data_IF_872125482113
#
_entry.id   IF_872125482113
#
_cell.length_a   1.000
_cell.length_b   1.000
_cell.length_c   1.000
_cell.angle_alpha   90.00
_cell.angle_beta   90.00
_cell.angle_gamma   90.00
#
_symmetry.space_group_name_H-M   'P 1'
#
loop_
_entity.id
_entity.type
_entity.pdbx_description
1 polymer ?
#
# COMPACT_ATOMS: atom_id res chain seq x y z
N UNK A 1 6.96 17.07 -5.86
CA UNK A 1 6.34 16.47 -5.40
C UNK A 1 5.59 17.07 -4.03
N UNK A 2 5.03 16.28 -3.44
CA UNK A 2 4.18 17.01 -2.48
C UNK A 2 4.34 18.35 -1.59
N UNK A 3 4.07 19.31 -1.76
CA UNK A 3 4.15 20.50 -1.64
C UNK A 3 2.96 20.99 -2.07
N UNK A 4 2.17 21.10 -0.71
CA UNK A 4 0.74 21.86 -0.63
C UNK A 4 0.92 22.97 0.51
N UNK A 5 0.13 23.83 -0.56
CA UNK A 5 0.34 25.02 0.90
C UNK A 5 -0.97 24.54 1.97
N UNK A 6 0.06 24.49 2.93
CA UNK A 6 -0.71 24.76 4.76
C UNK A 6 -1.76 26.20 5.01
N UNK A 7 -2.69 25.67 4.92
CA UNK A 7 -3.32 26.78 5.58
C UNK A 7 -3.15 27.57 7.11
N UNK A 8 -2.24 28.29 6.81
CA UNK A 8 -1.46 29.03 8.26
C UNK A 8 -2.20 29.76 9.04
N UNK A 9 -2.19 29.73 10.08
CA UNK A 9 -2.57 31.69 11.28
C UNK A 9 -1.82 32.32 10.45
N UNK A 10 -2.35 33.59 10.07
CA UNK A 10 -1.97 34.65 9.84
C UNK A 10 -2.24 36.10 10.15
N UNK A 11 -1.53 37.00 10.95
CA UNK A 11 -2.46 38.16 11.35
C UNK A 11 -2.52 38.89 10.29
N UNK A 12 -3.71 39.64 10.73
CA UNK A 12 -4.45 40.63 9.86
C UNK A 12 -5.01 41.64 10.52
N UNK A 13 -5.13 42.80 9.45
CA UNK A 13 -5.38 44.20 10.37
C UNK A 13 -7.01 43.99 10.96
N UNK A 14 -7.35 44.17 11.78
CA UNK A 14 -8.56 44.32 12.85
C UNK A 14 -9.72 44.46 11.70
N UNK A 15 -10.65 43.66 10.90
CA UNK A 15 -11.82 44.56 10.07
C UNK A 15 -11.37 44.23 8.63
N UNK A 16 -10.29 43.41 8.45
CA UNK A 16 -10.38 42.71 7.37
C UNK A 16 -10.44 41.46 6.82
N UNK A 17 -10.34 40.42 5.76
CA UNK A 17 -10.56 39.07 5.65
C UNK A 17 -9.42 38.77 4.24
N UNK A 18 -8.21 38.08 4.93
CA UNK A 18 -7.36 38.01 4.09
C UNK A 18 -7.77 36.38 3.30
N UNK A 19 -7.36 36.40 2.06
CA UNK A 19 -7.15 35.73 1.33
C UNK A 19 -6.12 34.71 1.38
N UNK A 20 -6.21 33.38 1.69
CA UNK A 20 -5.54 32.26 1.49
C UNK A 20 -5.74 31.23 0.40
N UNK A 21 -5.47 31.26 -0.96
CA UNK A 21 -6.01 30.58 -1.96
C UNK A 21 -5.14 29.02 -1.71
N UNK A 22 -6.17 28.35 -1.48
CA UNK A 22 -5.19 26.90 -1.53
C UNK A 22 -4.88 26.70 -2.89
N UNK A 23 -3.16 25.76 -3.25
CA UNK A 23 -2.46 25.31 -3.87
C UNK A 23 -3.41 24.03 -4.36
N UNK A 24 -4.15 24.01 -5.27
CA UNK A 24 -4.81 22.40 -5.64
C UNK A 24 -4.42 21.86 -6.61
N UNK A 25 -2.32 22.35 -6.93
CA UNK A 25 -1.76 21.53 -8.16
C UNK A 25 -1.50 20.88 -7.63
N UNK A 26 -1.87 19.35 -8.15
CA UNK A 26 -1.26 17.85 -6.91
C UNK A 26 -0.02 17.47 -7.87
N UNK A 27 0.99 17.55 -7.89
CA UNK A 27 2.25 16.82 -8.35
C UNK A 27 2.41 15.67 -7.48
N UNK A 28 1.88 14.26 -7.95
CA UNK A 28 1.87 13.36 -6.94
C UNK A 28 2.63 11.99 -7.64
N UNK A 29 3.29 11.11 -6.94
CA UNK A 29 3.97 10.02 -7.53
C UNK A 29 3.14 8.90 -5.99
N UNK A 30 3.35 7.51 -6.61
CA UNK A 30 2.97 6.64 -5.67
C UNK A 30 3.91 5.56 -4.99
N UNK A 31 4.04 5.26 -3.78
CA UNK A 31 5.01 4.58 -3.36
C UNK A 31 4.10 3.55 -3.27
N UNK A 32 4.60 2.01 -4.18
CA UNK A 32 4.01 0.40 -3.56
C UNK A 32 4.97 0.46 -2.54
N UNK A 33 4.85 -0.86 -1.82
CA UNK A 33 5.52 -1.28 -0.53
C UNK A 33 5.09 -2.25 0.11
N UNK A 34 5.74 -3.58 -0.02
CA UNK A 34 6.01 -4.55 0.97
C UNK A 34 6.65 -5.24 1.70
N UNK A 35 6.02 -5.56 2.70
CA UNK A 35 7.64 -5.79 3.80
C UNK A 35 6.66 -7.18 4.76
N UNK A 36 8.08 -7.79 4.53
CA UNK A 36 8.16 -8.97 5.49
C UNK A 36 8.81 -8.76 6.71
N UNK A 37 7.65 -8.96 7.93
CA UNK A 37 8.37 -8.37 9.09
C UNK A 37 9.20 -9.72 9.81
N UNK A 38 9.11 -10.97 9.75
CA UNK A 38 9.60 -11.97 10.05
C UNK A 38 11.05 -12.01 9.63
N UNK A 39 11.05 -11.85 8.39
CA UNK A 39 13.04 -11.85 7.54
C UNK A 39 13.14 -10.19 7.73
N UNK A 40 12.57 -9.40 7.76
CA UNK A 40 13.26 -8.03 7.76
C UNK A 40 13.21 -7.59 6.26
N UNK A 41 12.39 -8.19 5.38
CA UNK A 41 12.91 -7.91 3.79
C UNK A 41 11.86 -7.35 3.26
N UNK A 42 11.94 -6.53 2.06
CA UNK A 42 11.11 -5.43 1.46
C UNK A 42 10.90 -5.55 0.19
N UNK A 43 10.08 -4.83 -0.51
CA UNK A 43 9.90 -4.99 -1.98
C UNK A 43 9.37 -3.18 -2.22
N UNK A 44 9.50 -2.38 -3.31
CA UNK A 44 9.17 -1.28 -2.93
C UNK A 44 9.22 -0.31 -4.64
N UNK A 45 8.36 0.06 -4.65
CA UNK A 45 8.82 0.55 -6.32
C UNK A 45 7.82 1.97 -6.12
N UNK A 46 8.50 2.94 -6.55
CA UNK A 46 7.66 4.43 -6.75
C UNK A 46 7.19 4.59 -8.59
N UNK A 47 6.20 4.41 -8.47
CA UNK A 47 5.50 5.00 -10.06
C UNK A 47 4.62 5.94 -10.03
N UNK A 48 4.22 6.43 -10.97
CA UNK A 48 3.66 7.34 -11.90
C UNK A 48 2.05 7.44 -11.27
N UNK A 49 1.54 6.29 -11.60
CA UNK A 49 -0.28 6.23 -11.61
C UNK A 49 -0.29 4.39 -10.35
N UNK A 50 -1.36 5.12 -9.88
CA UNK A 50 -2.25 3.98 -9.20
C UNK A 50 -2.93 2.87 -9.39
N UNK A 51 -2.83 1.70 -10.15
CA UNK A 51 -3.48 0.87 -10.97
C UNK A 51 -3.33 -0.05 -10.88
N UNK A 52 -3.66 -1.01 -12.23
CA UNK A 52 -3.66 -2.27 -12.24
C UNK A 52 -2.10 -2.73 -12.76
N UNK A 53 -1.77 -1.90 -13.62
CA UNK A 53 -0.23 -2.34 -14.03
C UNK A 53 0.31 -1.99 -13.09
N UNK A 54 0.67 -0.84 -12.22
CA UNK A 54 1.41 -0.46 -11.15
C UNK A 54 1.00 -1.87 -10.14
N UNK A 55 0.10 -2.41 -10.05
CA UNK A 55 -0.15 -3.36 -8.93
C UNK A 55 0.74 -4.85 -9.66
N UNK A 56 0.40 -4.76 -10.76
CA UNK A 56 0.84 -6.23 -11.60
C UNK A 56 2.86 -6.14 -11.44
N UNK A 57 3.05 -4.88 -11.76
CA UNK A 57 4.67 -4.48 -11.57
C UNK A 57 5.05 -4.59 -10.27
N UNK A 58 4.28 -4.01 -9.28
CA UNK A 58 4.59 -4.54 -7.90
C UNK A 58 4.62 -6.18 -6.98
N UNK A 59 3.51 -6.63 -7.36
CA UNK A 59 3.53 -8.33 -7.78
C UNK A 59 4.79 -9.18 -8.05
N UNK A 60 5.27 -8.67 -9.15
CA UNK A 60 6.76 -9.43 -9.74
C UNK A 60 7.64 -8.86 -8.81
N UNK A 61 7.78 -7.62 -8.73
CA UNK A 61 8.68 -7.62 -8.00
C UNK A 61 8.73 -8.14 -6.68
N UNK A 62 7.71 -8.29 -5.75
CA UNK A 62 7.52 -9.16 -4.58
C UNK A 62 7.78 -10.91 -4.72
N UNK A 63 7.66 -11.36 -5.97
CA UNK A 63 7.41 -12.56 -6.33
C UNK A 63 9.10 -12.54 -6.75
N UNK A 64 9.83 -11.77 -7.08
CA UNK A 64 11.27 -11.74 -7.24
C UNK A 64 12.05 -11.59 -5.56
N UNK A 65 11.77 -10.82 -4.93
CA UNK A 65 11.88 -11.21 -3.51
C UNK A 65 11.96 -12.52 -2.96
N UNK A 66 10.95 -13.14 -2.75
CA UNK A 66 10.78 -13.85 -2.44
C UNK A 66 11.94 -15.11 -2.36
N UNK A 67 12.04 -16.06 -1.44
CA UNK A 67 12.64 -16.87 -1.69
C UNK A 67 12.62 -17.97 -2.28
N UNK A 68 13.10 -18.55 -3.60
CA UNK A 68 12.70 -19.61 -4.44
C UNK A 68 11.53 -20.88 -3.63
N UNK A 69 12.65 -21.28 -2.10
CA UNK A 69 11.33 -21.94 -1.65
C UNK A 69 10.27 -21.53 -0.73
N UNK A 70 10.14 -20.41 -0.89
CA UNK A 70 8.69 -20.15 -0.07
C UNK A 70 7.55 -19.20 -0.80
N UNK A 71 6.54 -18.79 0.02
CA UNK A 71 5.48 -18.89 -0.90
C UNK A 71 4.83 -17.52 0.22
N UNK A 72 4.41 -16.33 -0.67
CA UNK A 72 4.29 -14.92 0.13
C UNK A 72 2.51 -14.85 0.28
N UNK A 73 2.13 -14.79 1.57
CA UNK A 73 1.20 -13.97 1.49
C UNK A 73 0.82 -12.77 1.91
N UNK A 74 0.14 -12.07 0.96
CA UNK A 74 0.31 -10.96 0.88
C UNK A 74 -1.01 -10.00 1.60
N UNK A 75 -0.96 -9.45 2.36
CA UNK A 75 -2.51 -8.58 3.17
C UNK A 75 -2.55 -7.63 2.43
N UNK A 76 -3.78 -7.03 1.82
CA UNK A 76 -3.96 -6.14 1.56
C UNK A 76 -5.42 -5.48 1.88
N UNK A 77 -5.63 -3.85 1.76
CA UNK A 77 -6.57 -3.74 1.54
C UNK A 77 -8.11 -3.75 0.10
N UNK A 78 -9.28 -3.35 0.39
CA UNK A 78 -10.17 -3.62 -0.74
C UNK A 78 -10.05 -2.85 -2.00
N UNK A 79 -9.35 -2.10 -2.44
CA UNK A 79 -9.26 -0.95 -3.15
C UNK A 79 -9.26 -1.61 -4.44
N UNK A 80 -10.76 -0.87 -5.41
CA UNK A 80 -10.97 -1.80 -7.02
C UNK A 80 -9.66 -2.33 -7.83
N UNK A 81 -8.36 -1.91 -7.56
CA UNK A 81 -7.64 -2.30 -8.44
C UNK A 81 -6.63 -3.96 -7.72
N UNK A 82 -7.06 -4.11 -6.18
CA UNK A 82 -6.23 -5.13 -5.61
C UNK A 82 -7.80 -6.41 -5.77
N UNK A 83 -8.81 -6.03 -6.23
CA UNK A 83 -10.07 -7.25 -6.14
C UNK A 83 -10.44 -7.38 -7.39
N UNK A 84 -9.09 -6.67 -8.60
CA UNK A 84 -9.60 -7.14 -9.90
C UNK A 84 -9.60 -8.39 -10.60
N UNK A 85 -10.71 -9.08 -11.41
CA UNK A 85 -10.34 -9.76 -11.86
C UNK A 85 -8.90 -10.03 -13.07
N UNK A 86 -8.98 -8.90 -13.45
CA UNK A 86 -7.95 -8.71 -14.74
C UNK A 86 -6.10 -8.83 -13.68
N UNK A 87 -6.51 -9.07 -12.39
CA UNK A 87 -5.07 -8.94 -11.99
C UNK A 87 -4.14 -10.34 -11.90
N UNK A 88 -2.84 -10.29 -12.55
CA UNK A 88 -2.11 -11.81 -12.71
C UNK A 88 -1.36 -12.05 -11.54
N UNK A 89 -1.63 -12.45 -10.28
CA UNK A 89 -0.89 -12.78 -9.23
C UNK A 89 0.10 -14.03 -9.43
N UNK A 90 1.25 -13.88 -8.93
CA UNK A 90 2.44 -14.75 -9.11
C UNK A 90 1.83 -16.34 -8.88
N UNK A 91 2.77 -17.25 -9.10
CA UNK A 91 1.92 -18.67 -7.99
C UNK A 91 2.47 -18.65 -7.07
N UNK A 92 3.61 -17.81 -6.41
CA UNK A 92 4.11 -17.90 -5.17
C UNK A 92 3.96 -16.96 -4.38
N UNK A 93 2.56 -16.46 -4.60
CA UNK A 93 1.72 -14.99 -3.74
C UNK A 93 0.46 -15.64 -3.50
N UNK A 94 -0.30 -15.43 -2.46
CA UNK A 94 -1.45 -15.48 -2.02
C UNK A 94 -1.87 -14.10 -1.52
N UNK A 95 -2.97 -13.86 -1.85
CA UNK A 95 -3.83 -12.50 -1.28
C UNK A 95 -4.55 -12.46 -0.49
N UNK A 96 -4.67 -11.88 0.74
CA UNK A 96 -5.50 -11.88 1.56
C UNK A 96 -6.23 -10.48 1.81
N UNK A 97 -7.29 -10.01 1.30
CA UNK A 97 -7.79 -8.80 1.36
C UNK A 97 -8.32 -8.65 3.18
N UNK A 98 -8.05 -7.67 3.79
CA UNK A 98 -8.57 -7.17 4.62
C UNK A 98 -9.96 -6.96 5.05
N UNK A 99 -11.03 -6.96 6.24
CA UNK A 99 -12.30 -6.28 5.91
C UNK A 99 -12.55 -5.18 5.36
N UNK A 100 -13.09 -4.65 5.38
CA UNK A 100 -13.76 -3.44 4.64
C UNK A 100 -13.72 -2.11 5.52
N UNK A 101 -13.31 -1.32 5.14
CA UNK A 101 -12.80 -0.38 6.18
C UNK A 101 -12.21 -0.62 7.29
N UNK A 102 -10.99 -1.06 7.31
CA UNK A 102 -10.17 -1.73 8.31
C UNK A 102 -8.55 -1.26 7.98
N UNK A 103 -8.07 0.12 8.23
CA UNK A 103 -7.13 0.38 7.81
C UNK A 103 -5.76 -0.06 8.75
N UNK A 104 -6.08 -0.52 10.20
CA UNK A 104 -5.58 -1.25 11.03
C UNK A 104 -5.67 -2.74 10.83
N UNK A 105 -4.88 -3.32 10.65
CA UNK A 105 -5.52 -5.13 10.78
C UNK A 105 -5.47 -5.10 12.38
N UNK A 106 -7.05 -6.14 12.89
CA UNK A 106 -7.19 -6.59 13.74
C UNK A 106 -6.19 -8.03 13.94
N UNK A 107 -6.26 -7.71 15.30
CA UNK A 107 -4.83 -8.55 16.48
C UNK A 107 -5.00 -9.98 15.67
N UNK A 108 -6.38 -10.53 15.29
CA UNK A 108 -7.01 -11.67 14.83
C UNK A 108 -6.78 -12.11 13.37
N UNK A 109 -6.59 -11.38 12.93
CA UNK A 109 -6.17 -11.31 11.34
C UNK A 109 -4.98 -11.02 11.26
N UNK A 110 -3.71 -10.49 12.09
CA UNK A 110 -2.25 -10.91 12.11
C UNK A 110 -1.73 -12.13 12.59
N UNK A 111 -2.74 -12.76 13.43
CA UNK A 111 -2.68 -14.22 14.34
C UNK A 111 -3.04 -15.30 13.04
N UNK A 112 -4.28 -15.17 12.17
CA UNK A 112 -4.60 -16.12 11.34
C UNK A 112 -3.55 -15.79 9.61
N UNK A 113 -3.10 -14.70 9.75
CA UNK A 113 -1.50 -14.82 8.92
C UNK A 113 -0.32 -15.36 9.32
N UNK A 114 -0.17 -15.19 10.43
CA UNK A 114 0.52 -16.34 11.38
C UNK A 114 0.71 -17.94 10.63
N UNK A 115 -0.73 -18.58 11.47
CA UNK A 115 -0.79 -20.10 11.76
C UNK A 115 -0.56 -20.20 9.72
N UNK A 116 -1.02 -19.71 9.02
CA UNK A 116 -1.01 -20.08 7.46
C UNK A 116 0.32 -20.34 7.20
N UNK A 117 1.65 -19.75 8.08
CA UNK A 117 3.05 -20.16 7.23
C UNK A 117 3.53 -21.29 7.91
N UNK A 118 3.10 -22.15 8.80
CA UNK A 118 3.82 -22.77 10.26
C UNK A 118 3.49 -24.37 9.64
N UNK A 119 2.24 -24.21 8.31
CA UNK A 119 1.89 -25.69 7.66
C UNK A 119 2.91 -25.62 6.98
N UNK A 120 4.36 -25.83 6.61
CA UNK A 120 5.04 -26.91 5.81
C UNK A 120 5.61 -27.99 6.40
N UNK A 121 5.37 -28.85 5.60
CA UNK A 121 5.89 -30.45 5.55
C UNK A 121 6.98 -31.01 6.40
N UNK A 122 7.09 -31.57 7.78
CA UNK A 122 8.57 -31.69 8.16
C UNK A 122 9.08 -32.73 7.17
#
# INVERSE_FOLDING_TARGET
MGQKNKLTRRWARRGTRPAAPQDQRTASTYLFGAICPKAGKGAALVLPHCNLAAMTLHLAEIAAAVAPSAHAVLLLDQAGWHLSDRLVVPPNITLVPLPPKCPEPPRQCLEAGRESLDTGPL
#
